data_IF_969321062964
#
_entry.id   IF_969321062964
#
_cell.length_a   1.000
_cell.length_b   1.000
_cell.length_c   1.000
_cell.angle_alpha   90.00
_cell.angle_beta   90.00
_cell.angle_gamma   90.00
#
_symmetry.space_group_name_H-M   'P 1'
#
loop_
_entity.id
_entity.type
_entity.pdbx_description
1 polymer ?
#
# COMPACT_ATOMS: atom_id res chain seq x y z
N UNK A 1 15.83 -16.05 37.98
CA UNK A 1 14.15 -16.24 37.59
C UNK A 1 13.98 -14.95 37.16
N UNK A 2 14.44 -13.31 36.76
CA UNK A 2 13.91 -12.38 35.94
C UNK A 2 14.62 -12.31 34.76
N UNK A 3 15.76 -12.90 34.51
CA UNK A 3 17.10 -12.92 33.60
C UNK A 3 16.00 -13.51 32.00
N UNK A 4 15.71 -15.01 32.86
CA UNK A 4 15.00 -15.91 31.57
C UNK A 4 13.94 -14.72 30.64
N UNK A 5 12.51 -14.47 31.63
CA UNK A 5 11.72 -13.60 30.72
C UNK A 5 11.77 -12.89 30.14
N UNK A 6 13.27 -11.98 30.45
CA UNK A 6 13.73 -10.32 29.39
C UNK A 6 14.14 -11.65 28.60
N UNK A 7 15.00 -12.98 28.32
CA UNK A 7 15.48 -13.59 27.27
C UNK A 7 14.56 -13.52 26.59
N UNK A 8 13.41 -14.27 26.63
CA UNK A 8 12.10 -15.20 26.34
C UNK A 8 10.93 -13.93 25.96
N UNK A 9 11.24 -12.48 26.08
CA UNK A 9 10.50 -11.07 25.07
C UNK A 9 11.89 -10.80 24.48
N UNK A 10 13.22 -10.79 24.36
CA UNK A 10 13.47 -10.78 23.24
C UNK A 10 13.78 -11.81 22.00
N UNK A 11 13.44 -13.01 22.47
CA UNK A 11 12.97 -13.82 21.33
C UNK A 11 11.78 -13.88 20.80
N UNK A 12 10.99 -12.90 21.31
CA UNK A 12 9.29 -12.59 20.47
C UNK A 12 9.26 -11.40 19.91
N UNK A 13 10.76 -10.98 19.40
CA UNK A 13 10.63 -9.73 18.12
C UNK A 13 10.14 -11.15 16.94
N UNK A 14 8.93 -11.23 16.77
CA UNK A 14 8.45 -11.69 15.48
C UNK A 14 8.52 -10.59 14.77
N UNK A 15 9.92 -10.46 13.77
CA UNK A 15 10.06 -9.62 12.51
C UNK A 15 8.82 -10.05 11.78
N UNK A 16 8.25 -8.59 11.85
CA UNK A 16 7.33 -8.84 11.14
C UNK A 16 7.73 -9.22 9.34
N UNK A 17 6.93 -10.08 9.20
CA UNK A 17 6.92 -11.10 7.58
C UNK A 17 7.37 -9.75 7.06
N UNK A 18 8.85 -10.32 6.32
CA UNK A 18 9.50 -8.50 5.52
C UNK A 18 8.63 -9.29 3.91
N UNK A 19 7.80 -8.38 3.34
CA UNK A 19 6.84 -8.63 1.98
C UNK A 19 8.10 -9.28 1.06
N UNK A 20 7.89 -10.89 1.08
CA UNK A 20 8.47 -11.67 0.30
C UNK A 20 7.75 -12.14 -1.12
N UNK A 21 8.34 -11.62 -2.69
CA UNK A 21 7.71 -11.74 -3.35
C UNK A 21 8.01 -12.41 -4.38
N UNK A 22 7.41 -13.74 -4.75
CA UNK A 22 7.75 -14.99 -5.52
C UNK A 22 8.04 -14.42 -6.81
N UNK A 23 8.47 -15.13 -7.50
CA UNK A 23 9.67 -15.18 -8.80
C UNK A 23 8.60 -14.82 -10.20
N UNK A 24 7.31 -15.33 -10.13
CA UNK A 24 6.57 -14.84 -10.64
C UNK A 24 5.69 -13.21 -10.42
N UNK A 25 5.45 -13.22 -9.34
CA UNK A 25 5.08 -12.02 -9.00
C UNK A 25 5.85 -10.85 -9.32
N UNK A 26 7.13 -10.98 -8.85
CA UNK A 26 8.27 -10.27 -9.22
C UNK A 26 8.53 -9.83 -11.03
N UNK A 27 8.72 -10.83 -11.69
CA UNK A 27 8.75 -11.09 -13.19
C UNK A 27 7.34 -9.82 -13.45
N UNK A 28 6.12 -10.08 -13.10
CA UNK A 28 4.87 -9.49 -13.39
C UNK A 28 5.22 -8.15 -13.26
N UNK A 29 5.75 -7.20 -11.95
CA UNK A 29 5.60 -6.07 -11.30
C UNK A 29 6.66 -5.61 -12.28
N UNK A 30 7.98 -6.36 -12.32
CA UNK A 30 9.27 -5.82 -13.47
C UNK A 30 8.58 -5.58 -14.86
N UNK A 31 7.42 -6.21 -15.41
CA UNK A 31 6.70 -5.64 -17.32
C UNK A 31 5.61 -4.77 -16.77
N UNK A 32 5.04 -4.19 -15.56
CA UNK A 32 4.11 -2.97 -14.70
C UNK A 32 4.65 -2.50 -13.74
N UNK A 33 5.19 -1.65 -14.67
CA UNK A 33 6.54 -0.63 -13.54
C UNK A 33 4.95 0.65 -12.81
N UNK A 34 4.04 0.54 -13.57
CA UNK A 34 2.95 1.34 -13.17
C UNK A 34 1.80 0.95 -13.24
N UNK A 35 0.80 0.71 -12.16
CA UNK A 35 -0.61 0.30 -12.38
C UNK A 35 -1.45 1.08 -12.26
N UNK A 36 -2.89 0.93 -12.85
CA UNK A 36 -4.10 1.76 -12.52
C UNK A 36 -4.44 1.63 -11.13
N UNK A 37 -4.86 2.70 -10.44
CA UNK A 37 -5.59 2.67 -8.98
C UNK A 37 -6.77 3.28 -9.24
N UNK A 38 -7.73 2.52 -8.62
CA UNK A 38 -9.07 3.35 -9.18
C UNK A 38 -9.45 4.21 -7.52
N UNK A 39 -10.05 5.37 -7.70
CA UNK A 39 -9.89 6.07 -6.34
C UNK A 39 -11.35 6.89 -6.88
N UNK A 40 -11.94 7.25 -5.24
CA UNK A 40 -13.01 8.05 -4.76
C UNK A 40 -12.77 9.19 -4.03
N UNK A 41 -12.16 10.35 -4.70
CA UNK A 41 -11.88 11.38 -3.57
C UNK A 41 -12.98 12.29 -2.95
N UNK A 42 -14.20 11.36 -2.91
CA UNK A 42 -15.62 12.09 -2.54
C UNK A 42 -15.37 11.67 -1.11
N UNK A 43 -14.21 10.86 -0.63
CA UNK A 43 -14.92 10.27 0.87
C UNK A 43 -13.79 10.49 1.71
N UNK A 44 -13.75 11.90 2.72
CA UNK A 44 -12.68 12.24 3.51
C UNK A 44 -13.44 11.51 5.12
N UNK A 45 -12.42 11.26 5.43
CA UNK A 45 -11.06 11.61 5.27
C UNK A 45 -9.92 10.89 5.24
N UNK A 46 -10.46 9.49 4.19
CA UNK A 46 -10.23 8.28 4.12
C UNK A 46 -9.49 8.69 2.32
N UNK A 47 -9.67 9.16 1.69
CA UNK A 47 -9.69 9.63 0.37
C UNK A 47 -10.51 10.53 0.00
N UNK A 48 -9.65 11.45 -0.55
CA UNK A 48 -9.91 13.00 -0.61
C UNK A 48 -8.68 13.71 -1.50
N UNK A 49 -9.24 14.95 -2.13
CA UNK A 49 -8.36 16.06 -2.54
C UNK A 49 -7.68 16.87 -2.25
N UNK A 50 -6.57 17.58 -1.94
CA UNK A 50 -6.36 18.90 -1.06
C UNK A 50 -6.54 20.04 -2.47
N UNK A 51 -6.22 21.85 -2.07
CA UNK A 51 -6.60 22.82 -2.87
C UNK A 51 -5.57 22.63 -4.33
N UNK A 52 -4.48 22.35 -4.43
CA UNK A 52 -3.68 21.35 -5.25
C UNK A 52 -3.70 20.52 -6.28
N UNK A 53 -4.78 19.79 -5.93
CA UNK A 53 -4.87 18.54 -6.53
C UNK A 53 -4.37 16.97 -6.51
N UNK A 54 -3.46 17.58 -4.97
CA UNK A 54 -3.16 16.20 -4.32
C UNK A 54 -4.15 15.18 -3.91
N UNK A 55 -3.71 13.36 -3.66
CA UNK A 55 -4.42 13.02 -3.28
C UNK A 55 -3.77 12.72 -1.61
N UNK A 56 -4.76 12.90 -0.89
CA UNK A 56 -4.85 12.99 0.28
C UNK A 56 -5.97 12.13 1.18
N UNK A 57 -5.17 11.62 2.63
CA UNK A 57 -6.23 10.87 3.31
C UNK A 57 -5.21 9.58 3.88
N UNK A 58 -6.08 8.52 4.44
CA UNK A 58 -5.68 7.79 5.21
C UNK A 58 -5.08 6.57 3.94
N UNK A 59 -6.02 6.71 2.90
CA UNK A 59 -5.70 5.34 1.61
C UNK A 59 -4.52 5.85 0.80
N UNK A 60 -4.03 7.16 0.47
CA UNK A 60 -3.23 7.81 0.22
C UNK A 60 -1.74 7.51 0.67
N UNK A 61 -1.95 7.19 2.10
CA UNK A 61 -0.53 7.39 2.96
C UNK A 61 -0.53 5.71 2.76
N UNK A 62 -1.40 4.64 2.63
CA UNK A 62 -1.09 3.26 2.55
C UNK A 62 -0.56 3.38 0.65
N UNK A 63 -1.17 3.29 0.03
CA UNK A 63 -0.75 4.05 -1.23
C UNK A 63 0.86 4.04 -1.70
N UNK A 64 1.32 5.33 -0.78
CA UNK A 64 2.93 5.62 -0.64
C UNK A 64 3.30 4.77 -0.69
N UNK A 65 3.06 3.35 1.13
CA UNK A 65 3.86 2.55 1.33
C UNK A 65 4.06 1.13 0.45
N UNK A 66 2.94 1.37 -0.23
CA UNK A 66 2.75 -0.21 -1.19
C UNK A 66 4.07 0.35 -2.34
N UNK A 67 3.40 1.73 -3.39
CA UNK A 67 4.57 1.88 -3.93
C UNK A 67 6.05 1.79 -4.04
N UNK A 68 6.71 2.26 -2.45
CA UNK A 68 7.72 2.34 -1.88
C UNK A 68 8.31 0.58 -1.51
N UNK A 69 7.31 -0.31 -1.06
CA UNK A 69 7.41 -1.60 -0.98
C UNK A 69 7.77 -1.91 -2.31
N UNK A 70 7.22 -2.17 -3.63
CA UNK A 70 6.70 -2.77 -4.99
C UNK A 70 7.69 -2.36 -5.71
N UNK A 71 8.34 -0.80 -5.75
CA UNK A 71 8.74 -0.69 -6.81
C UNK A 71 7.84 -0.47 -7.85
N UNK A 72 6.59 0.14 -7.87
CA UNK A 72 5.92 0.74 -8.83
C UNK A 72 5.16 1.99 -8.48
N UNK A 73 4.77 2.58 -9.93
CA UNK A 73 4.14 3.61 -9.32
C UNK A 73 2.43 3.34 -9.36
N UNK A 74 1.55 3.94 -8.83
CA UNK A 74 0.09 3.71 -8.65
C UNK A 74 -0.52 5.18 -8.86
N UNK A 75 -1.40 5.00 -10.43
CA UNK A 75 -1.63 5.96 -11.07
C UNK A 75 -3.15 6.06 -10.80
N UNK A 76 -3.92 7.13 -9.58
CA UNK A 76 -5.07 7.16 -9.76
C UNK A 76 -5.82 7.58 -10.75
N UNK A 77 -6.83 6.89 -10.79
CA UNK A 77 -7.86 6.84 -11.92
C UNK A 77 -9.43 7.32 -11.06
N UNK A 78 -10.07 8.37 -11.63
CA UNK A 78 -11.51 8.75 -11.20
C UNK A 78 -12.53 7.88 -11.50
N UNK A 79 -12.90 6.72 -11.87
CA UNK A 79 -14.29 6.19 -12.74
C UNK A 79 -15.68 7.24 -12.29
N UNK A 80 -16.22 7.46 -13.63
CA UNK A 80 -17.49 7.77 -13.66
C UNK A 80 -18.46 7.56 -12.41
N UNK A 81 -18.46 5.98 -12.40
CA UNK A 81 -18.89 5.66 -11.07
C UNK A 81 -18.16 4.62 -10.24
N UNK A 82 -18.72 4.07 -9.20
CA UNK A 82 -17.66 2.68 -8.63
C UNK A 82 -17.85 1.36 -9.29
N UNK A 83 -18.84 1.48 -9.61
CA UNK A 83 -19.23 0.13 -10.90
C UNK A 83 -18.16 0.11 -12.08
N UNK A 84 -17.34 1.37 -12.44
CA UNK A 84 -16.80 1.13 -13.30
C UNK A 84 -15.48 0.65 -12.78
N UNK A 85 -15.01 0.68 -11.49
CA UNK A 85 -13.68 0.04 -11.50
C UNK A 85 -13.32 -1.17 -11.97
N UNK A 86 -14.31 -1.81 -11.79
CA UNK A 86 -14.63 -3.69 -11.99
C UNK A 86 -14.28 -3.78 -13.47
N UNK A 87 -14.57 -3.04 -14.18
CA UNK A 87 -14.49 -3.32 -16.31
C UNK A 87 -12.69 -2.70 -16.49
#
# INVERSE_FOLDING_TARGET
MPAIVLLCLAYRMTTALALTLNEDERTWLAAHPELRLGVDVSWPSFEFRDEQGNDHGLTAAYVRLIEERLDVKLQPVEPSNWSAILE
#
